data_IF_594815116365
#
_entry.id   IF_594815116365
#
_cell.length_a   1.000
_cell.length_b   1.000
_cell.length_c   1.000
_cell.angle_alpha   90.00
_cell.angle_beta   90.00
_cell.angle_gamma   90.00
#
_symmetry.space_group_name_H-M   'P 1'
#
loop_
_entity.id
_entity.type
_entity.pdbx_description
1 polymer ?
#
# COMPACT_ATOMS: atom_id res chain seq x y z
N UNK A 1 0.67 -1.77 -12.28
CA UNK A 1 -0.52 -2.39 -13.20
C UNK A 1 -1.71 -1.76 -12.62
N UNK A 2 -2.68 -1.13 -13.68
CA UNK A 2 -3.70 -0.60 -12.80
C UNK A 2 -4.79 -1.61 -13.35
N UNK A 3 -5.77 -2.52 -12.94
CA UNK A 3 -6.83 -2.80 -13.15
C UNK A 3 -7.96 -2.31 -14.48
N UNK A 4 -8.55 -3.36 -15.44
CA UNK A 4 -9.11 -2.59 -16.32
C UNK A 4 -10.66 -2.88 -16.31
N UNK A 5 -10.73 -4.52 -15.70
CA UNK A 5 -11.74 -5.28 -15.90
C UNK A 5 -11.37 -6.90 -16.41
N UNK A 6 -12.31 -7.85 -16.56
CA UNK A 6 -12.12 -9.02 -17.36
C UNK A 6 -10.58 -9.36 -17.29
N UNK A 7 -9.93 -9.52 -15.91
CA UNK A 7 -8.26 -9.70 -15.81
C UNK A 7 -7.52 -8.26 -16.42
N UNK A 8 -7.46 -7.93 -17.07
CA UNK A 8 -6.99 -6.94 -17.89
C UNK A 8 -6.64 -5.78 -16.98
N UNK A 9 -4.69 -5.68 -17.32
CA UNK A 9 -4.71 -3.87 -16.70
C UNK A 9 -3.65 -3.54 -17.48
N UNK A 10 -3.43 -1.88 -17.67
CA UNK A 10 -2.89 -1.13 -18.18
C UNK A 10 -1.55 -0.58 -17.12
N UNK A 11 -0.34 -0.93 -17.62
CA UNK A 11 1.20 -0.58 -17.02
C UNK A 11 1.43 0.96 -17.01
N UNK A 12 1.54 0.73 -16.28
CA UNK A 12 1.91 2.40 -15.62
C UNK A 12 3.65 2.56 -15.89
N UNK A 13 3.86 3.45 -16.32
CA UNK A 13 4.84 3.90 -16.66
C UNK A 13 5.75 5.01 -16.31
N UNK A 14 5.13 6.15 -16.23
CA UNK A 14 5.40 7.21 -15.14
C UNK A 14 4.47 7.45 -14.76
N UNK A 15 4.61 8.84 -13.89
CA UNK A 15 4.16 9.63 -12.75
C UNK A 15 4.11 11.19 -13.48
N UNK A 16 2.88 11.76 -13.81
CA UNK A 16 2.66 12.91 -13.66
C UNK A 16 1.28 13.72 -13.71
N UNK A 17 1.95 15.02 -13.97
CA UNK A 17 0.65 16.34 -13.67
C UNK A 17 -0.30 16.04 -14.74
N UNK A 18 -1.64 16.25 -14.33
CA UNK A 18 -3.25 16.48 -15.16
C UNK A 18 -2.98 17.88 -15.61
N UNK A 19 -3.36 17.91 -17.15
CA UNK A 19 -4.16 19.26 -17.87
C UNK A 19 -5.53 19.25 -17.92
N UNK A 20 -5.94 20.57 -17.95
CA UNK A 20 -7.18 20.71 -18.20
C UNK A 20 -7.78 20.67 -19.74
N UNK A 21 -8.15 19.64 -19.90
CA UNK A 21 -9.04 19.17 -21.24
C UNK A 21 -8.50 17.56 -21.57
N UNK A 22 -7.43 17.34 -20.66
CA UNK A 22 -6.76 16.03 -20.78
C UNK A 22 -8.36 14.90 -20.61
N UNK A 23 -7.92 13.93 -21.38
CA UNK A 23 -8.89 12.61 -21.27
C UNK A 23 -8.09 11.64 -20.50
N UNK A 24 -8.84 11.32 -19.66
CA UNK A 24 -8.50 10.54 -17.94
C UNK A 24 -9.22 9.06 -17.91
N UNK A 25 -8.70 8.21 -17.24
CA UNK A 25 -9.45 7.33 -17.09
C UNK A 25 -9.09 6.85 -15.42
N UNK A 26 -10.08 6.19 -14.71
CA UNK A 26 -10.24 5.89 -13.24
C UNK A 26 -10.59 4.36 -13.55
N UNK A 27 -10.03 3.35 -12.90
CA UNK A 27 -10.16 2.44 -11.79
C UNK A 27 -11.16 2.26 -10.53
N UNK A 28 -11.83 2.06 -10.33
CA UNK A 28 -12.86 2.11 -8.65
C UNK A 28 -13.23 0.47 -8.59
N UNK A 29 -13.10 0.08 -7.59
CA UNK A 29 -14.12 -1.04 -6.80
C UNK A 29 -15.60 -1.11 -6.97
N UNK A 30 -16.27 -0.34 -7.32
CA UNK A 30 -17.58 -0.20 -7.36
C UNK A 30 -18.12 0.09 -8.97
N UNK A 31 -17.98 0.80 -9.14
CA UNK A 31 -18.36 0.76 -10.74
C UNK A 31 -17.53 0.71 -11.66
N UNK A 32 -16.16 -0.10 -11.55
CA UNK A 32 -15.18 -0.28 -12.32
C UNK A 32 -14.37 0.90 -12.77
N UNK A 33 -14.22 0.60 -14.27
CA UNK A 33 -13.43 1.29 -15.16
C UNK A 33 -14.04 2.50 -15.55
N UNK A 34 -13.60 3.68 -15.83
CA UNK A 34 -14.69 4.98 -16.78
C UNK A 34 -13.56 5.99 -16.95
N UNK A 35 -14.01 6.45 -17.64
CA UNK A 35 -13.11 7.79 -18.37
C UNK A 35 -14.00 9.11 -18.57
N UNK A 36 -13.51 10.29 -18.88
CA UNK A 36 -13.59 11.30 -18.66
C UNK A 36 -12.75 12.40 -18.62
N UNK A 37 -13.01 13.66 -18.52
CA UNK A 37 -11.98 14.64 -18.99
C UNK A 37 -11.69 15.82 -17.71
N UNK A 38 -10.30 16.33 -17.64
CA UNK A 38 -9.90 16.95 -16.59
C UNK A 38 -10.50 18.43 -16.92
N UNK A 39 -11.54 18.77 -15.70
CA UNK A 39 -12.42 20.17 -16.30
C UNK A 39 -11.45 21.46 -15.64
N UNK A 40 -11.07 21.07 -14.40
CA UNK A 40 -10.16 21.62 -13.23
C UNK A 40 -8.77 21.69 -12.97
N UNK A 41 -8.18 21.85 -12.17
CA UNK A 41 -7.00 22.01 -11.21
C UNK A 41 -6.88 22.57 -10.01
N UNK A 42 -6.33 22.92 -9.17
CA UNK A 42 -6.41 23.39 -8.08
C UNK A 42 -7.86 23.56 -7.66
N UNK A 43 -8.65 22.77 -7.86
CA UNK A 43 -9.91 22.16 -6.59
C UNK A 43 -9.65 22.81 -5.16
N UNK A 44 -11.07 23.04 -4.40
CA UNK A 44 -11.18 23.05 -3.32
C UNK A 44 -12.22 22.76 -3.00
N UNK A 45 -12.31 21.78 -2.11
CA UNK A 45 -13.71 20.90 -1.65
C UNK A 45 -13.83 20.79 0.03
N UNK A 46 -14.87 21.43 0.06
CA UNK A 46 -15.64 21.22 1.74
C UNK A 46 -16.03 20.01 1.98
N UNK A 47 -15.34 19.12 2.64
CA UNK A 47 -15.83 17.66 2.85
C UNK A 47 -16.73 17.94 4.82
N UNK A 48 -17.52 17.02 5.30
CA UNK A 48 -17.83 17.54 6.27
C UNK A 48 -16.82 17.04 7.19
N UNK A 49 -15.76 16.48 7.40
CA UNK A 49 -14.37 16.06 8.29
C UNK A 49 -14.00 17.39 7.50
N UNK A 50 -13.71 18.06 6.57
CA UNK A 50 -12.59 19.29 6.89
C UNK A 50 -12.29 19.92 5.13
N UNK A 51 -11.61 20.99 4.71
CA UNK A 51 -11.23 21.08 3.24
C UNK A 51 -10.29 20.82 2.77
N UNK A 52 -10.27 20.21 1.77
CA UNK A 52 -9.09 19.64 1.33
C UNK A 52 -8.58 20.43 -0.09
N UNK A 53 -8.02 20.92 -0.43
CA UNK A 53 -7.04 22.09 -1.83
C UNK A 53 -6.45 21.01 -2.36
N UNK A 54 -6.23 21.82 -3.82
CA UNK A 54 -5.05 21.24 -4.99
C UNK A 54 -5.73 19.99 -5.43
N UNK A 55 -6.85 19.68 -5.83
CA UNK A 55 -7.55 18.44 -6.23
C UNK A 55 -7.90 18.70 -7.97
N UNK A 56 -7.11 17.68 -8.44
CA UNK A 56 -7.55 17.53 -9.79
C UNK A 56 -9.72 17.40 -9.80
N UNK A 57 -9.97 18.03 -10.77
CA UNK A 57 -11.46 18.25 -11.11
C UNK A 57 -11.88 17.80 -11.98
N UNK A 58 -12.72 16.49 -12.71
CA UNK A 58 -13.10 15.33 -13.32
C UNK A 58 -14.53 15.60 -14.00
N UNK A 59 -14.58 15.09 -14.97
CA UNK A 59 -16.16 14.25 -15.39
C UNK A 59 -16.24 13.03 -15.25
N UNK A 60 -15.04 12.17 -14.53
CA UNK A 60 -15.48 10.76 -15.02
C UNK A 60 -16.13 10.47 -14.12
N UNK A 61 -17.49 9.83 -13.96
CA UNK A 61 -18.02 9.88 -12.64
C UNK A 61 -17.21 8.53 -12.02
N UNK A 62 -17.80 8.09 -10.86
CA UNK A 62 -17.54 7.80 -9.40
C UNK A 62 -18.85 7.14 -8.30
N UNK A 63 -18.37 6.43 -8.03
CA UNK A 63 -19.41 5.58 -6.78
C UNK A 63 -19.11 5.33 -5.72
N UNK A 64 -20.14 5.43 -4.49
CA UNK A 64 -19.37 5.34 -3.20
C UNK A 64 -18.45 3.55 -3.54
N UNK A 65 -16.96 3.57 -3.07
CA UNK A 65 -16.44 2.54 -3.09
C UNK A 65 -15.16 2.85 -4.03
N UNK A 66 -15.55 3.80 -5.01
CA UNK A 66 -14.63 3.94 -5.74
C UNK A 66 -13.14 4.92 -5.42
N UNK A 67 -13.30 5.72 -3.84
CA UNK A 67 -12.00 6.34 -3.18
C UNK A 67 -11.01 5.47 -3.22
N UNK A 68 -9.68 6.24 -3.50
CA UNK A 68 -8.78 5.39 -3.49
C UNK A 68 -8.10 4.46 -4.74
N UNK A 69 -9.32 4.87 -5.70
CA UNK A 69 -9.05 4.17 -7.26
C UNK A 69 -8.11 4.92 -7.66
N UNK A 70 -7.20 4.75 -8.68
CA UNK A 70 -6.33 5.16 -9.32
C UNK A 70 -6.66 6.20 -10.69
N UNK A 71 -6.77 7.65 -10.84
CA UNK A 71 -6.46 8.26 -11.82
C UNK A 71 -5.45 8.40 -12.75
N UNK A 72 -5.56 7.83 -14.15
CA UNK A 72 -4.58 8.03 -15.01
C UNK A 72 -4.70 8.05 -16.86
N UNK A 73 -3.74 8.61 -17.64
CA UNK A 73 -3.91 8.52 -18.59
C UNK A 73 -2.76 7.90 -19.80
N UNK A 74 -2.85 7.74 -20.95
CA UNK A 74 -1.53 6.81 -21.41
C UNK A 74 -0.33 5.83 -21.31
N UNK A 75 -0.66 5.72 -19.47
CA UNK A 75 0.10 4.60 -18.64
C UNK A 75 0.65 5.91 -17.64
N UNK A 76 0.58 7.32 -17.60
CA UNK A 76 1.04 7.53 -16.85
C UNK A 76 -0.06 8.17 -15.88
N UNK A 77 0.44 8.11 -14.15
CA UNK A 77 -0.39 8.02 -13.21
C UNK A 77 -0.28 8.90 -12.58
N UNK A 78 -1.73 9.69 -12.51
CA UNK A 78 -1.77 11.54 -12.46
C UNK A 78 -2.34 11.44 -10.88
N UNK A 79 -3.21 10.54 -10.37
CA UNK A 79 -4.16 11.32 -9.28
C UNK A 79 -4.85 9.91 -9.14
N UNK A 80 -5.27 10.18 -7.48
CA UNK A 80 -5.93 8.95 -6.87
C UNK A 80 -7.49 9.77 -6.29
N UNK A 81 -8.17 8.41 -6.46
CA UNK A 81 -10.02 9.08 -5.96
C UNK A 81 -9.86 10.00 -4.81
N UNK A 82 -10.75 10.75 -4.75
CA UNK A 82 -10.45 11.89 -3.32
C UNK A 82 -12.26 11.74 -3.16
N UNK A 83 -13.12 12.01 -3.27
CA UNK A 83 -14.43 12.19 -3.53
C UNK A 83 -14.96 13.07 -4.45
N UNK A 84 -16.12 13.01 -4.30
CA UNK A 84 -17.22 13.85 -6.06
C UNK A 84 -18.80 13.96 -5.94
N UNK A 85 -19.53 14.36 -6.60
CA UNK A 85 -21.10 14.54 -6.43
C UNK A 85 -21.66 13.71 -7.61
N UNK A 86 -23.28 13.75 -7.37
CA UNK A 86 -23.92 12.70 -8.69
C UNK A 86 -23.13 11.19 -8.80
N UNK A 87 -23.60 10.76 -9.77
CA UNK A 87 -23.62 9.12 -10.12
C UNK A 87 -22.95 8.32 -11.07
N UNK A 88 -22.58 7.27 -11.63
CA UNK A 88 -22.70 6.70 -12.81
C UNK A 88 -23.62 6.98 -13.69
N UNK A 89 -25.33 7.17 -13.47
CA UNK A 89 -25.90 7.17 -14.05
C UNK A 89 -26.33 8.28 -14.62
N UNK A 90 -26.55 9.80 -13.85
CA UNK A 90 -26.91 11.25 -14.29
C UNK A 90 -25.51 11.61 -14.68
N UNK A 91 -24.37 11.32 -14.35
CA UNK A 91 -22.94 12.18 -14.37
C UNK A 91 -22.57 13.05 -13.21
N UNK A 92 -21.45 13.61 -12.90
CA UNK A 92 -21.66 14.34 -11.99
C UNK A 92 -20.12 14.80 -11.96
N UNK A 93 -19.27 15.34 -10.76
CA UNK A 93 -17.78 15.41 -11.01
C UNK A 93 -17.43 14.80 -9.87
N UNK A 94 -16.05 14.52 -9.97
CA UNK A 94 -15.00 13.76 -8.98
C UNK A 94 -13.63 14.42 -8.64
N UNK A 95 -13.44 14.20 -8.03
CA UNK A 95 -11.99 15.17 -7.67
C UNK A 95 -11.00 14.28 -6.93
N UNK A 96 -9.63 14.14 -7.16
CA UNK A 96 -8.76 13.30 -6.96
C UNK A 96 -7.48 14.41 -6.28
N UNK A 97 -6.86 13.28 -5.38
CA UNK A 97 -5.49 14.17 -4.97
C UNK A 97 -4.43 13.89 -6.15
N UNK A 98 -3.43 14.53 -6.51
CA UNK A 98 -2.40 14.76 -7.08
C UNK A 98 -1.46 13.51 -6.92
N UNK A 99 -1.24 12.33 -7.29
CA UNK A 99 0.09 11.52 -7.33
C UNK A 99 1.17 11.86 -7.17
N UNK A 100 1.60 12.91 -7.49
CA UNK A 100 3.08 13.62 -7.05
C UNK A 100 3.22 14.18 -5.94
N UNK A 101 2.06 15.27 -5.29
CA UNK A 101 2.24 15.80 -4.02
C UNK A 101 1.87 14.52 -3.18
N UNK A 102 1.32 13.24 -3.29
CA UNK A 102 1.05 12.58 -2.27
C UNK A 102 2.50 11.13 -2.45
N UNK A 103 3.23 11.13 -2.97
CA UNK A 103 4.24 10.15 -3.22
C UNK A 103 5.42 11.22 -2.77
N UNK A 104 5.38 12.32 -2.46
CA UNK A 104 6.26 13.67 -2.07
C UNK A 104 6.21 13.40 -0.64
N UNK A 105 5.08 13.75 -0.39
CA UNK A 105 4.65 14.04 1.03
C UNK A 105 4.75 12.67 1.99
N UNK A 106 4.57 11.84 1.22
CA UNK A 106 4.65 10.26 1.73
C UNK A 106 6.68 10.10 1.62
N UNK A 107 7.60 10.58 0.60
CA UNK A 107 8.41 10.46 0.58
C UNK A 107 8.96 8.75 -0.38
N UNK A 108 7.40 8.36 -0.51
CA UNK A 108 7.54 7.11 -1.43
C UNK A 108 7.50 6.66 -2.97
N UNK A 109 7.80 6.09 -4.09
CA UNK A 109 7.59 5.74 -5.75
C UNK A 109 6.64 4.68 -5.81
N UNK A 110 6.34 4.88 -6.65
CA UNK A 110 5.07 3.86 -7.78
C UNK A 110 6.77 2.30 -7.53
N UNK A 111 6.07 1.40 -7.47
CA UNK A 111 6.58 0.15 -7.43
C UNK A 111 6.98 0.00 -9.00
N UNK A 112 7.99 -0.73 -9.23
CA UNK A 112 7.96 -1.13 -10.65
C UNK A 112 7.81 -0.01 -11.46
N UNK A 113 7.99 0.94 -11.33
CA UNK A 113 9.17 2.15 -12.19
C UNK A 113 10.62 2.11 -12.15
N UNK A 114 11.62 2.40 -13.05
CA UNK A 114 13.09 2.75 -12.75
C UNK A 114 13.22 3.75 -11.96
N UNK A 115 13.56 3.28 -10.80
CA UNK A 115 14.17 4.42 -10.12
C UNK A 115 15.13 5.55 -10.74
N UNK A 116 14.91 6.87 -10.36
CA UNK A 116 15.75 7.60 -10.93
C UNK A 116 16.97 7.54 -10.25
N UNK A 117 18.06 7.32 -10.28
CA UNK A 117 18.98 7.22 -9.38
C UNK A 117 19.34 8.30 -8.88
N UNK A 118 19.16 8.73 -7.38
CA UNK A 118 19.66 9.24 -6.46
C UNK A 118 21.24 9.85 -6.62
N UNK A 119 21.66 10.92 -6.72
CA UNK A 119 22.92 10.89 -6.55
C UNK A 119 23.28 10.44 -4.89
N UNK A 120 24.26 9.08 -4.93
CA UNK A 120 24.82 8.61 -3.82
C UNK A 120 25.46 10.15 -3.15
N UNK A 121 25.07 10.45 -2.08
CA UNK A 121 26.42 11.14 -1.08
C UNK A 121 27.48 10.35 -0.40
N UNK A 122 28.65 10.57 -1.55
CA UNK A 122 30.04 9.88 -0.75
C UNK A 122 30.17 10.52 0.82
N UNK A 123 29.96 9.94 1.67
CA UNK A 123 30.44 10.45 3.34
C UNK A 123 31.88 10.13 3.42
N UNK A 124 32.88 10.64 3.00
CA UNK A 124 34.43 10.51 3.29
C UNK A 124 34.08 9.86 4.50
N UNK A 125 35.21 8.50 4.79
CA UNK A 125 35.83 8.09 6.35
C UNK A 125 36.45 8.67 6.71
N UNK A 126 36.91 9.39 8.21
CA UNK A 126 38.47 9.46 8.92
C UNK A 126 38.73 8.07 9.17
N UNK A 127 40.00 7.81 9.60
CA UNK A 127 40.89 7.63 9.83
C UNK A 127 41.41 7.54 11.38
N UNK A 128 41.74 6.12 12.30
CA UNK A 128 43.11 6.17 13.06
C UNK A 128 43.28 5.46 14.44
N UNK A 129 43.95 4.45 14.48
CA UNK A 129 44.23 4.13 15.77
C UNK A 129 45.81 4.47 16.40
N UNK A 130 46.23 4.12 17.29
CA UNK A 130 46.35 2.57 18.09
C UNK A 130 45.63 2.50 19.34
N UNK A 131 46.05 1.24 20.39
CA UNK A 131 46.71 0.27 20.22
C UNK A 131 46.83 -0.46 21.85
N UNK A 132 47.61 -1.15 22.76
CA UNK A 132 48.88 -2.00 22.44
C UNK A 132 49.07 -2.55 23.74
N UNK A 133 49.13 -4.30 23.55
CA UNK A 133 49.59 -5.50 24.23
C UNK A 133 48.69 -6.71 24.04
N UNK A 134 49.69 -8.19 23.97
CA UNK A 134 51.31 -8.42 24.15
C UNK A 134 51.24 -9.40 24.07
N UNK A 135 52.33 -10.33 23.40
CA UNK A 135 52.93 -11.79 23.67
C UNK A 135 51.76 -12.97 23.28
N UNK A 136 52.86 -13.78 22.37
CA UNK A 136 52.26 -15.34 22.53
C UNK A 136 53.46 -15.80 23.74
N UNK A 137 53.51 -17.46 23.63
CA UNK A 137 52.86 -18.65 22.63
C UNK A 137 52.39 -19.64 23.18
N UNK A 138 52.01 -21.01 22.43
CA UNK A 138 52.14 -22.25 22.78
C UNK A 138 50.49 -22.71 21.69
N UNK A 139 51.25 -23.84 21.47
CA UNK A 139 50.24 -24.67 19.91
C UNK A 139 49.46 -25.27 20.65
N UNK A 140 48.26 -25.24 20.04
CA UNK A 140 47.40 -26.69 19.61
C UNK A 140 46.14 -26.77 19.03
N UNK A 141 46.12 -27.66 17.82
CA UNK A 141 45.20 -27.96 16.98
C UNK A 141 44.58 -28.76 17.77
N UNK A 142 42.92 -28.92 18.00
CA UNK A 142 42.05 -30.08 17.66
C UNK A 142 40.78 -29.23 17.06
N UNK A 143 39.77 -29.92 16.12
CA UNK A 143 38.63 -29.56 16.07
C UNK A 143 38.08 -29.36 14.87
N UNK A 144 37.73 -29.78 14.05
CA UNK A 144 36.63 -29.92 12.67
C UNK A 144 35.24 -28.95 13.35
N UNK A 145 34.54 -28.56 12.61
CA UNK A 145 33.34 -27.64 12.21
C UNK A 145 32.24 -28.90 11.95
N UNK A 146 31.59 -29.67 12.44
CA UNK A 146 30.79 -30.57 11.61
C UNK A 146 29.34 -29.10 11.47
N UNK A 147 28.85 -28.96 10.49
CA UNK A 147 27.97 -27.78 10.06
C UNK A 147 26.46 -28.68 11.45
N UNK A 148 26.03 -27.77 11.63
CA UNK A 148 24.65 -28.37 12.58
C UNK A 148 23.87 -27.57 11.37
N UNK A 149 23.52 -29.12 10.90
CA UNK A 149 22.12 -28.89 9.96
C UNK A 149 20.49 -28.49 10.82
N UNK A 150 20.34 -27.16 10.81
CA UNK A 150 19.19 -26.65 11.36
C UNK A 150 18.11 -26.70 10.71
N UNK A 151 18.32 -26.86 9.02
CA UNK A 151 17.21 -27.38 8.52
C UNK A 151 16.04 -28.64 8.93
N UNK A 152 16.72 -29.23 9.29
CA UNK A 152 16.17 -30.64 9.86
C UNK A 152 15.29 -30.34 10.81
N UNK A 153 16.07 -29.95 11.96
CA UNK A 153 15.34 -30.16 12.83
C UNK A 153 13.94 -29.40 13.02
N UNK A 154 13.91 -28.22 12.10
CA UNK A 154 12.60 -27.30 11.85
C UNK A 154 11.18 -28.06 11.44
N UNK A 155 11.72 -29.23 10.73
CA UNK A 155 10.58 -29.96 9.94
C UNK A 155 10.45 -31.16 11.08
N UNK A 156 11.34 -31.89 12.15
CA UNK A 156 10.71 -32.53 13.03
C UNK A 156 10.03 -31.97 13.88
N UNK A 157 10.18 -30.77 14.16
CA UNK A 157 9.26 -29.49 15.05
C UNK A 157 8.25 -29.23 14.61
N UNK A 158 8.25 -29.16 13.26
CA UNK A 158 6.62 -28.71 12.41
C UNK A 158 6.00 -29.97 12.44
N UNK A 159 6.22 -31.42 12.52
CA UNK A 159 6.03 -33.04 12.32
C UNK A 159 5.03 -33.33 13.79
N UNK A 160 5.74 -32.99 14.92
CA UNK A 160 5.91 -33.04 15.94
C UNK A 160 4.77 -31.85 16.86
N UNK A 161 4.78 -30.95 16.02
CA UNK A 161 3.75 -29.62 16.40
C UNK A 161 2.21 -29.76 15.58
N UNK A 162 2.39 -30.63 14.42
CA UNK A 162 1.72 -30.57 14.01
C UNK A 162 0.52 -32.19 14.19
N UNK A 163 1.44 -32.82 14.79
CA UNK A 163 0.88 -34.88 14.81
C UNK A 163 -0.45 -34.35 16.04
N UNK A 164 -1.63 -34.46 15.65
CA UNK A 164 -2.98 -34.18 16.31
C UNK A 164 -3.37 -35.34 17.30
N UNK A 165 -1.95 -36.00 18.02
CA UNK A 165 -1.86 -36.99 19.19
C UNK A 165 -1.02 -36.14 20.17
N UNK A 166 -0.55 -34.81 19.73
CA UNK A 166 0.15 -33.88 20.53
C UNK A 166 -0.90 -33.04 20.93
N UNK A 167 -1.83 -32.42 20.52
CA UNK A 167 -2.72 -31.58 21.15
C UNK A 167 -3.25 -31.76 22.50
N UNK A 168 -2.30 -31.55 23.25
CA UNK A 168 -3.17 -30.93 24.46
C UNK A 168 -3.78 -29.66 25.05
N UNK A 169 -4.93 -29.91 25.93
CA UNK A 169 -5.59 -28.96 26.37
C UNK A 169 -5.52 -27.66 26.19
N UNK A 170 -3.88 -27.61 26.57
CA UNK A 170 -3.20 -25.72 26.24
C UNK A 170 -2.85 -25.45 25.16
N UNK A 171 -3.35 -26.36 23.80
CA UNK A 171 -2.76 -25.83 22.79
C UNK A 171 -4.29 -25.33 21.98
N UNK A 172 -5.07 -26.38 22.75
CA UNK A 172 -6.67 -26.14 22.11
C UNK A 172 -7.36 -24.21 22.51
N UNK A 173 -6.88 -24.52 24.31
CA UNK A 173 -6.88 -22.88 24.51
C UNK A 173 -6.33 -21.89 23.59
N UNK A 174 -5.10 -22.49 23.56
CA UNK A 174 -3.89 -21.12 22.80
C UNK A 174 -4.99 -20.83 21.49
N UNK A 175 -5.17 -21.86 20.73
CA UNK A 175 -5.63 -21.51 19.51
C UNK A 175 -7.25 -20.85 19.58
N UNK A 176 -8.21 -21.49 20.56
CA UNK A 176 -9.19 -20.76 20.54
C UNK A 176 -8.98 -19.16 20.90
N UNK A 177 -8.01 -19.23 21.74
CA UNK A 177 -7.61 -17.71 21.82
C UNK A 177 -7.72 -17.01 20.99
N UNK A 178 -6.47 -17.60 19.85
CA UNK A 178 -6.17 -16.72 18.88
C UNK A 178 -7.57 -16.69 17.72
N UNK A 179 -7.98 -17.35 17.59
CA UNK A 179 -9.72 -17.42 17.09
C UNK A 179 -10.13 -16.48 16.90
N UNK A 180 -10.15 -16.72 18.57
CA UNK A 180 -11.13 -15.35 19.12
C UNK A 180 -10.46 -14.61 19.56
N UNK A 181 -9.43 -14.15 19.00
CA UNK A 181 -8.60 -12.36 18.90
C UNK A 181 -8.87 -11.70 17.71
N UNK A 182 -8.34 -13.18 16.66
CA UNK A 182 -8.87 -12.63 14.99
C UNK A 182 -10.35 -12.35 14.72
N UNK A 183 -10.69 -13.44 14.89
CA UNK A 183 -12.70 -12.65 15.19
C UNK A 183 -12.78 -11.56 15.55
N UNK A 184 -12.50 -11.39 17.09
CA UNK A 184 -12.92 -10.04 17.73
C UNK A 184 -12.09 -9.12 16.78
N UNK A 185 -10.95 -9.31 16.50
CA UNK A 185 -9.89 -7.81 15.82
C UNK A 185 -11.41 -7.68 13.68
N UNK A 186 -11.50 -8.81 13.62
CA UNK A 186 -12.36 -8.66 11.97
C UNK A 186 -13.26 -8.44 12.14
N UNK A 187 -14.07 -8.56 13.36
CA UNK A 187 -15.08 -7.92 12.92
C UNK A 187 -15.01 -6.37 13.61
N UNK A 188 -14.50 -5.85 15.00
CA UNK A 188 -14.50 -4.44 15.28
C UNK A 188 -14.02 -3.66 13.70
N UNK A 189 -12.91 -4.44 13.01
CA UNK A 189 -12.55 -3.86 11.87
C UNK A 189 -13.83 -3.67 10.25
N UNK A 190 -14.60 -4.84 10.53
CA UNK A 190 -16.17 -4.44 9.52
C UNK A 190 -16.77 -3.85 10.14
N UNK A 191 -16.95 -4.02 11.06
CA UNK A 191 -17.93 -2.55 11.86
C UNK A 191 -17.72 -1.30 11.85
N UNK A 192 -16.18 -1.03 12.00
CA UNK A 192 -15.56 0.59 11.95
C UNK A 192 -15.36 1.00 10.82
N UNK A 193 -15.20 0.39 9.63
CA UNK A 193 -15.60 0.38 7.84
C UNK A 193 -17.06 0.56 7.48
N UNK A 194 -17.70 -0.22 8.32
CA UNK A 194 -19.68 0.14 8.32
C UNK A 194 -20.02 1.12 9.00
N UNK A 195 -19.54 1.48 9.80
CA UNK A 195 -19.87 2.60 10.08
C UNK A 195 -19.36 4.15 9.73
N UNK A 196 -18.56 4.33 8.92
CA UNK A 196 -17.27 4.55 7.93
C UNK A 196 -18.70 4.84 7.23
N UNK A 197 -18.38 3.44 6.32
CA UNK A 197 -19.00 3.46 5.01
C UNK A 197 -20.88 4.23 4.59
N UNK A 198 -20.92 4.24 5.88
CA UNK A 198 -22.42 4.86 6.29
C UNK A 198 -22.55 6.52 6.78
N UNK A 199 -21.61 7.04 6.79
CA UNK A 199 -21.49 8.52 7.10
C UNK A 199 -20.86 8.98 5.82
N UNK A 200 -20.06 8.23 4.88
CA UNK A 200 -19.53 8.70 3.88
C UNK A 200 -20.64 8.48 2.57
N UNK A 201 -21.40 7.45 2.76
CA UNK A 201 -22.68 7.63 1.83
C UNK A 201 -23.49 8.68 2.69
N UNK A 202 -23.59 9.37 3.47
CA UNK A 202 -23.94 10.38 3.68
C UNK A 202 -23.61 12.35 3.26
N UNK A 203 -22.16 11.90 3.11
CA UNK A 203 -21.72 13.20 2.96
C UNK A 203 -21.66 13.21 1.33
N UNK A 204 -21.67 12.47 0.44
CA UNK A 204 -21.72 12.33 -0.99
C UNK A 204 -23.18 13.09 -1.73
N UNK A 205 -23.53 14.17 -1.67
CA UNK A 205 -23.93 14.64 -1.89
C UNK A 205 -24.31 16.11 -3.13
#
# INVERSE_FOLDING_TARGET
MVAVGDGRGVRITSVGEAAVGQRVFRSGSTSGFRDGEVTGLDATVNYPEGTVTGLIETTVCAEPGDSGGPLFSEGVALGVTSGGNGDCQEGGTTFFQPLTDALDDLGVQLAGLPQATQPTAATSAPASAPGSQGAAPGAVQPGALEPVESAGAASDLLDRLADPRNIGPGMLVIAGSLVALAATRFIRTEQDRAAYRRQYSQSWG
#
